data_IF_310761398975
#
_entry.id   IF_310761398975
#
_cell.length_a   1.000
_cell.length_b   1.000
_cell.length_c   1.000
_cell.angle_alpha   90.00
_cell.angle_beta   90.00
_cell.angle_gamma   90.00
#
_symmetry.space_group_name_H-M   'P 1'
#
loop_
_entity.id
_entity.type
_entity.pdbx_description
1 polymer ?
#
# COMPACT_ATOMS: atom_id res chain seq x y z
N UNK A 1 24.32 -9.07 -11.00
CA UNK A 1 24.23 -7.84 -10.21
C UNK A 1 23.71 -6.32 -10.94
N UNK A 2 23.32 -6.44 -11.77
CA UNK A 2 23.41 -5.31 -12.93
C UNK A 2 21.88 -4.81 -13.37
N UNK A 3 20.95 -5.79 -13.30
CA UNK A 3 19.57 -5.69 -13.31
C UNK A 3 18.25 -4.73 -12.38
N UNK A 4 19.32 -5.34 -10.77
CA UNK A 4 18.51 -4.61 -9.53
C UNK A 4 18.62 -2.92 -9.82
N UNK A 5 20.11 -2.86 -10.21
CA UNK A 5 20.57 -1.45 -9.73
C UNK A 5 19.86 -0.61 -11.12
N UNK A 6 19.82 -0.96 -12.45
CA UNK A 6 19.12 -0.33 -13.54
C UNK A 6 17.91 -0.12 -13.02
N UNK A 7 16.54 -1.26 -12.24
CA UNK A 7 15.80 -1.05 -12.10
C UNK A 7 15.73 -0.10 -11.21
N UNK A 8 16.21 0.15 -10.27
CA UNK A 8 16.21 1.19 -9.03
C UNK A 8 16.37 2.42 -9.17
N UNK A 9 17.45 2.43 -10.16
CA UNK A 9 17.72 4.04 -11.09
C UNK A 9 16.44 4.10 -12.06
N UNK A 10 15.35 3.63 -12.82
CA UNK A 10 14.50 3.50 -13.67
C UNK A 10 13.19 3.93 -12.27
N UNK A 11 12.99 3.33 -10.93
CA UNK A 11 11.93 3.63 -10.21
C UNK A 11 11.81 4.88 -9.42
N UNK A 12 13.30 5.26 -9.22
CA UNK A 12 13.36 6.43 -8.18
C UNK A 12 13.55 7.69 -9.29
N UNK A 13 14.83 7.51 -10.12
CA UNK A 13 14.87 9.04 -11.07
C UNK A 13 14.09 8.76 -12.62
N UNK A 14 13.49 8.04 -13.11
CA UNK A 14 12.86 8.06 -14.10
C UNK A 14 11.34 8.71 -13.75
N UNK A 15 10.95 7.68 -12.46
CA UNK A 15 9.16 7.50 -12.14
C UNK A 15 8.91 8.13 -10.92
N UNK A 16 9.98 8.60 -10.44
CA UNK A 16 10.01 9.46 -8.86
C UNK A 16 9.58 8.70 -7.94
N UNK A 17 9.38 7.53 -7.76
CA UNK A 17 8.65 6.26 -6.88
C UNK A 17 9.58 6.51 -5.92
N UNK A 18 9.15 6.02 -4.52
CA UNK A 18 10.06 5.66 -3.19
C UNK A 18 9.27 4.60 -2.61
N UNK A 19 10.27 3.65 -2.23
CA UNK A 19 10.09 2.22 -1.48
C UNK A 19 9.22 2.68 -0.52
N UNK A 20 8.01 2.09 -0.06
CA UNK A 20 7.34 2.42 1.32
C UNK A 20 6.70 0.85 1.37
N UNK A 21 7.52 -0.25 3.09
CA UNK A 21 7.54 -0.85 3.43
C UNK A 21 8.06 -1.82 2.46
N UNK A 22 7.29 -2.93 1.94
CA UNK A 22 6.84 -3.75 0.68
C UNK A 22 7.05 -3.50 -0.90
N UNK A 23 6.64 -1.96 -0.78
CA UNK A 23 5.52 -1.25 -2.03
C UNK A 23 5.94 -0.10 -2.72
N UNK A 24 6.11 -0.10 -3.64
CA UNK A 24 6.86 0.92 -4.45
C UNK A 24 5.38 2.04 -4.89
N UNK A 25 5.76 3.30 -4.40
CA UNK A 25 4.58 4.15 -4.12
C UNK A 25 5.25 5.70 -4.99
N UNK A 26 4.48 6.30 -5.58
CA UNK A 26 4.71 7.60 -5.94
C UNK A 26 5.33 8.81 -4.92
N UNK A 27 6.66 9.94 -5.59
CA UNK A 27 6.89 10.31 -4.49
C UNK A 27 6.01 11.74 -3.90
N UNK A 28 5.58 12.38 -4.99
CA UNK A 28 4.49 12.73 -5.21
C UNK A 28 3.07 12.17 -5.17
N UNK A 29 2.31 12.37 -4.82
CA UNK A 29 0.35 12.11 -4.71
C UNK A 29 0.16 13.57 -5.40
N UNK A 30 -0.85 13.39 -6.42
CA UNK A 30 -1.74 13.91 -7.44
C UNK A 30 -2.86 14.42 -6.42
N UNK A 31 -3.66 15.52 -6.53
CA UNK A 31 -4.44 16.06 -5.15
C UNK A 31 -5.70 14.79 -5.17
N UNK A 32 -6.14 14.84 -6.56
CA UNK A 32 -6.93 13.40 -7.17
C UNK A 32 -6.76 11.79 -5.96
N UNK A 33 -5.33 11.97 -5.67
CA UNK A 33 -4.81 10.68 -5.38
C UNK A 33 -4.90 10.71 -3.71
N UNK A 34 -4.55 12.21 -3.63
CA UNK A 34 -4.57 12.82 -2.09
C UNK A 34 -6.15 12.50 -1.61
N UNK A 35 -6.83 13.25 -2.41
CA UNK A 35 -8.55 12.92 -1.99
C UNK A 35 -9.03 11.57 -1.97
N UNK A 36 -8.70 11.05 -2.81
CA UNK A 36 -9.22 9.76 -3.05
C UNK A 36 -8.82 8.82 -1.57
N UNK A 37 -7.81 8.87 -1.43
CA UNK A 37 -7.53 8.87 0.03
C UNK A 37 -8.08 9.10 1.39
N UNK A 38 -8.15 10.39 1.65
CA UNK A 38 -8.79 11.21 2.49
C UNK A 38 -10.13 10.60 2.29
N UNK A 39 -10.72 10.20 1.34
CA UNK A 39 -12.62 10.36 1.69
C UNK A 39 -12.24 8.62 1.69
N UNK A 40 -11.30 7.80 1.67
CA UNK A 40 -12.10 6.51 1.59
C UNK A 40 -11.61 6.32 3.24
N UNK A 41 -10.41 7.16 3.92
CA UNK A 41 -10.22 7.29 5.21
C UNK A 41 -11.12 7.62 6.56
N UNK A 42 -11.86 8.34 5.82
CA UNK A 42 -13.16 9.09 6.14
C UNK A 42 -14.28 8.10 6.66
N UNK A 43 -14.29 7.63 5.26
CA UNK A 43 -16.06 6.92 5.78
C UNK A 43 -15.15 5.56 6.58
N UNK A 44 -14.13 4.88 6.33
CA UNK A 44 -13.71 4.13 7.55
C UNK A 44 -13.38 4.61 9.02
N UNK A 45 -13.15 5.98 9.15
CA UNK A 45 -13.43 6.45 10.53
C UNK A 45 -14.87 6.76 10.74
N UNK A 46 -15.78 6.95 10.23
CA UNK A 46 -17.31 7.26 10.71
C UNK A 46 -18.05 5.71 10.68
N UNK A 47 -16.94 4.88 10.46
CA UNK A 47 -17.82 3.34 9.89
C UNK A 47 -17.31 2.79 11.35
N UNK A 48 -15.86 2.88 11.78
CA UNK A 48 -15.36 3.35 13.53
C UNK A 48 -16.03 3.69 14.15
N UNK A 49 -16.55 5.12 14.22
CA UNK A 49 -16.89 5.88 15.17
C UNK A 49 -18.53 5.26 15.40
N UNK A 50 -19.12 4.49 14.65
CA UNK A 50 -20.49 3.89 14.22
C UNK A 50 -20.42 2.22 15.10
N UNK A 51 -19.26 1.97 14.84
CA UNK A 51 -19.17 0.02 15.10
C UNK A 51 -18.18 -0.50 15.97
N UNK A 52 -17.05 0.93 16.36
CA UNK A 52 -16.20 0.60 17.54
C UNK A 52 -15.36 -0.59 16.89
N UNK A 53 -14.92 -1.16 18.23
CA UNK A 53 -14.01 -2.14 18.21
C UNK A 53 -14.79 -3.39 17.26
N UNK A 54 -15.78 -3.80 16.85
CA UNK A 54 -16.29 -4.55 16.36
C UNK A 54 -16.61 -4.55 14.62
N UNK A 55 -15.98 -2.95 14.39
CA UNK A 55 -15.41 -2.91 12.83
C UNK A 55 -14.00 -3.60 13.19
N UNK A 56 -13.33 -3.24 13.94
CA UNK A 56 -11.88 -3.24 13.92
C UNK A 56 -11.27 -5.25 14.00
N UNK A 57 -12.62 -5.67 14.98
CA UNK A 57 -12.27 -6.70 14.99
C UNK A 57 -12.59 -7.83 13.06
N UNK A 58 -13.34 -7.21 12.44
CA UNK A 58 -13.57 -7.76 11.48
C UNK A 58 -12.69 -7.52 10.13
N UNK A 59 -11.64 -6.49 10.63
CA UNK A 59 -10.67 -6.48 9.02
C UNK A 59 -9.44 -8.05 9.78
N UNK A 60 -10.00 -9.03 8.08
CA UNK A 60 -8.99 -9.39 8.20
C UNK A 60 -8.37 -8.81 6.74
N UNK A 61 -6.66 -8.54 6.92
CA UNK A 61 -5.89 -8.02 6.24
C UNK A 61 -5.23 -9.08 5.74
N UNK A 62 -5.24 -9.25 4.65
CA UNK A 62 -4.53 -10.16 3.84
C UNK A 62 -3.32 -9.09 3.08
N UNK A 63 -2.23 -8.94 3.28
CA UNK A 63 -1.03 -8.15 2.81
C UNK A 63 -0.56 -9.27 1.61
N UNK A 64 -0.36 -9.23 0.42
CA UNK A 64 0.34 -10.06 -0.30
C UNK A 64 2.20 -9.44 -0.03
N UNK A 65 2.91 -10.25 0.68
CA UNK A 65 4.18 -10.45 0.56
C UNK A 65 4.88 -11.39 -0.83
N UNK A 66 5.33 -11.38 -1.16
CA UNK A 66 5.79 -12.13 -2.45
C UNK A 66 6.17 -13.87 -1.99
N UNK A 67 6.15 -14.48 -3.25
CA UNK A 67 5.49 -14.99 -3.21
C UNK A 67 5.51 -16.59 -2.18
N UNK A 68 4.31 -16.67 -1.58
CA UNK A 68 3.73 -17.61 -0.57
C UNK A 68 3.94 -18.89 -1.14
N UNK A 69 5.19 -19.84 -0.84
CA UNK A 69 5.39 -21.05 -1.49
C UNK A 69 5.04 -22.02 -0.41
N UNK A 70 3.75 -22.43 -0.30
CA UNK A 70 3.29 -23.13 0.61
C UNK A 70 3.34 -24.65 -0.44
N UNK A 71 4.74 -24.90 -0.41
CA UNK A 71 4.98 -26.54 -0.68
C UNK A 71 3.62 -27.38 0.52
N UNK A 72 2.62 -27.53 -0.81
CA UNK A 72 1.65 -28.39 0.08
C UNK A 72 2.86 -30.37 0.27
N UNK A 73 2.29 -30.97 1.18
CA UNK A 73 2.96 -32.42 1.44
C UNK A 73 3.26 -33.29 -0.15
#
# INVERSE_FOLDING_TARGET
MRIRRALLHILKERQRMRKIASRWVPYHLTEMQKRLRYDAARSQQELYERKGDAFLRRIITLVAIGPYRATQN
#
